data_IF_554373839172
#
_entry.id   IF_554373839172
#
_cell.length_a   1.000
_cell.length_b   1.000
_cell.length_c   1.000
_cell.angle_alpha   90.00
_cell.angle_beta   90.00
_cell.angle_gamma   90.00
#
_symmetry.space_group_name_H-M   'P 1'
#
loop_
_entity.id
_entity.type
_entity.pdbx_description
1 polymer ?
#
# COMPACT_ATOMS: atom_id res chain seq x y z
N UNK A 1 4.81 -9.60 1.30
CA UNK A 1 5.04 -11.06 1.83
C UNK A 1 4.98 -11.76 0.73
N UNK A 2 3.58 -12.29 0.05
CA UNK A 2 2.91 -13.25 -0.71
C UNK A 2 3.94 -13.65 -2.08
N UNK A 3 4.66 -12.72 -2.50
CA UNK A 3 5.74 -12.68 -3.68
C UNK A 3 6.91 -13.27 -3.33
N UNK A 4 7.77 -12.54 -2.44
CA UNK A 4 8.71 -12.69 -1.74
C UNK A 4 8.80 -14.55 -1.42
N UNK A 5 7.69 -14.78 -0.21
CA UNK A 5 7.86 -15.86 0.04
C UNK A 5 7.65 -17.20 -0.76
N UNK A 6 6.02 -16.71 -1.47
CA UNK A 6 5.55 -17.85 -2.48
C UNK A 6 6.31 -18.06 -3.29
N UNK A 7 7.82 -17.35 -3.52
CA UNK A 7 8.59 -18.07 -4.88
C UNK A 7 9.44 -19.15 -4.63
N UNK A 8 9.95 -19.46 -3.00
CA UNK A 8 10.48 -20.47 -2.67
C UNK A 8 9.69 -21.41 -3.03
N UNK A 9 8.17 -21.63 -3.54
CA UNK A 9 7.36 -22.49 -3.23
C UNK A 9 6.37 -23.30 -4.79
N UNK A 10 7.50 -22.44 -5.30
CA UNK A 10 7.12 -22.60 -7.15
C UNK A 10 5.77 -22.27 -7.31
N UNK A 11 4.83 -21.56 -6.64
CA UNK A 11 3.56 -21.36 -6.81
C UNK A 11 3.22 -20.32 -8.14
N UNK A 12 1.91 -20.18 -8.63
CA UNK A 12 1.73 -19.30 -9.73
C UNK A 12 1.63 -18.27 -8.85
N UNK A 13 2.69 -16.99 -9.39
CA UNK A 13 3.04 -15.55 -8.92
C UNK A 13 2.54 -14.50 -8.89
N UNK A 14 1.34 -15.17 -10.49
CA UNK A 14 0.46 -14.13 -10.30
C UNK A 14 -0.72 -13.89 -10.13
N UNK A 15 -1.15 -15.76 -9.83
CA UNK A 15 -2.48 -16.33 -9.35
C UNK A 15 -2.04 -15.65 -7.69
N UNK A 16 -0.90 -15.89 -6.82
CA UNK A 16 -0.65 -15.41 -5.79
C UNK A 16 -0.99 -13.62 -5.35
N UNK A 17 -0.01 -13.10 -6.41
CA UNK A 17 -0.37 -11.64 -6.36
C UNK A 17 -1.61 -11.31 -6.33
N UNK A 18 -2.81 -11.29 -7.51
CA UNK A 18 -4.04 -11.33 -7.52
C UNK A 18 -5.31 -11.20 -6.24
N UNK A 19 -5.21 -12.54 -5.61
CA UNK A 19 -5.16 -13.08 -4.59
C UNK A 19 -5.03 -12.06 -3.37
N UNK A 20 -3.88 -11.75 -3.23
CA UNK A 20 -3.12 -11.14 -2.14
C UNK A 20 -3.15 -9.45 -2.52
N UNK A 21 -3.99 -9.03 -3.64
CA UNK A 21 -4.49 -7.59 -3.83
C UNK A 21 -6.04 -7.43 -3.45
N UNK A 22 -6.78 -8.77 -3.70
CA UNK A 22 -8.38 -8.37 -3.73
C UNK A 22 -8.87 -9.16 -2.23
N UNK A 23 -7.78 -9.59 -1.39
CA UNK A 23 -8.48 -10.52 -0.56
C UNK A 23 -9.61 -9.36 0.46
N UNK A 24 -9.10 -8.09 1.07
CA UNK A 24 -9.93 -7.62 1.51
C UNK A 24 -10.51 -6.29 1.19
N UNK A 25 -10.74 -6.09 -0.20
CA UNK A 25 -11.25 -4.89 -0.70
C UNK A 25 -12.93 -5.03 -0.73
N UNK A 26 -13.16 -5.66 0.21
CA UNK A 26 -14.99 -6.34 0.46
C UNK A 26 -14.97 -5.63 1.54
N UNK A 27 -14.13 -5.29 2.49
CA UNK A 27 -14.01 -4.60 3.98
C UNK A 27 -14.38 -2.73 3.50
N UNK A 28 -14.62 -2.34 2.70
CA UNK A 28 -15.00 -0.87 2.45
C UNK A 28 -16.34 -1.13 2.52
N UNK A 29 -17.28 -2.26 2.84
CA UNK A 29 -18.61 -1.81 2.98
C UNK A 29 -18.50 -3.33 4.28
N UNK A 30 -18.01 -3.59 5.03
CA UNK A 30 -18.31 -4.69 5.61
C UNK A 30 -17.51 -4.30 6.83
N UNK A 31 -16.97 -3.63 7.00
CA UNK A 31 -15.45 -3.05 8.23
C UNK A 31 -14.41 -4.42 8.34
N UNK A 32 -13.67 -4.17 9.01
CA UNK A 32 -12.86 -5.24 9.60
C UNK A 32 -13.03 -5.39 10.68
N UNK A 33 -14.01 -6.47 10.74
CA UNK A 33 -14.54 -7.04 11.93
C UNK A 33 -13.90 -8.38 12.63
N UNK A 34 -13.28 -8.04 14.22
CA UNK A 34 -12.65 -9.00 14.88
C UNK A 34 -14.09 -10.39 15.28
N UNK A 35 -13.48 -11.67 15.59
CA UNK A 35 -14.56 -12.57 16.43
C UNK A 35 -14.84 -12.09 17.39
N UNK A 36 -13.97 -11.05 18.19
CA UNK A 36 -14.27 -10.42 19.71
C UNK A 36 -15.28 -9.25 19.53
N UNK A 37 -15.91 -8.68 18.05
CA UNK A 37 -16.35 -7.09 18.09
C UNK A 37 -17.90 -7.43 18.71
N UNK A 38 -18.78 -8.79 18.94
CA UNK A 38 -19.61 -8.98 19.87
C UNK A 38 -19.61 -8.74 21.07
N UNK A 39 -18.41 -8.52 21.65
CA UNK A 39 -17.92 -9.22 23.39
C UNK A 39 -17.65 -7.71 23.57
N UNK A 40 -17.15 -6.40 22.32
CA UNK A 40 -16.74 -5.28 22.89
C UNK A 40 -17.68 -4.73 23.55
N UNK A 41 -17.54 -3.33 23.90
CA UNK A 41 -18.68 -2.64 24.54
C UNK A 41 -18.83 -1.47 23.12
N UNK A 42 -19.80 -1.05 23.08
CA UNK A 42 -20.14 0.19 21.64
C UNK A 42 -19.26 1.27 22.06
N UNK A 43 -18.74 1.55 23.17
CA UNK A 43 -17.55 3.15 23.55
C UNK A 43 -16.05 2.47 23.89
N UNK A 44 -15.32 1.40 23.36
CA UNK A 44 -13.95 0.54 23.20
C UNK A 44 -13.41 1.91 23.80
N UNK A 45 -12.87 2.81 23.64
CA UNK A 45 -12.13 4.36 24.31
C UNK A 45 -12.71 5.05 25.52
N UNK A 46 -13.24 4.10 25.77
CA UNK A 46 -14.32 4.53 27.29
C UNK A 46 -13.16 4.60 28.44
N UNK A 47 -12.46 5.49 29.33
CA UNK A 47 -11.79 5.26 30.24
C UNK A 47 -12.50 3.68 31.47
N UNK A 48 -13.81 3.49 31.57
CA UNK A 48 -14.13 3.08 31.94
C UNK A 48 -14.56 1.46 31.46
N UNK A 49 -14.45 1.63 29.61
CA UNK A 49 -14.53 0.17 28.96
C UNK A 49 -12.73 -0.21 28.94
N UNK A 50 -11.92 0.33 29.18
CA UNK A 50 -10.28 0.27 28.91
C UNK A 50 -10.46 -1.46 29.50
N UNK A 51 -10.22 -1.56 31.12
CA UNK A 51 -10.61 -2.93 31.65
C UNK A 51 -11.09 -3.58 31.32
N UNK A 52 -12.13 -3.68 30.62
CA UNK A 52 -13.40 -4.51 30.17
C UNK A 52 -12.42 -5.07 28.75
N UNK A 53 -12.48 -4.07 28.31
CA UNK A 53 -12.00 -4.70 26.92
C UNK A 53 -10.53 -5.40 26.74
N UNK A 54 -9.31 -4.90 27.93
CA UNK A 54 -8.49 -5.84 28.30
C UNK A 54 -8.39 -6.73 28.64
N UNK A 55 -10.03 -7.54 29.75
CA UNK A 55 -10.38 -8.75 30.36
C UNK A 55 -10.52 -9.63 29.13
N UNK A 56 -11.37 -8.90 27.84
CA UNK A 56 -12.02 -9.76 26.98
C UNK A 56 -10.70 -10.36 26.31
N UNK A 57 -9.48 -9.57 26.03
CA UNK A 57 -8.45 -9.62 25.07
C UNK A 57 -7.29 -10.13 25.69
N UNK A 58 -7.48 -10.53 26.62
CA UNK A 58 -6.37 -11.23 28.01
C UNK A 58 -7.04 -12.92 28.04
N UNK A 59 -8.34 -12.69 28.07
CA UNK A 59 -9.25 -14.45 28.44
C UNK A 59 -9.29 -14.80 26.72
N UNK A 60 -9.01 -13.91 25.42
CA UNK A 60 -9.44 -15.08 24.50
C UNK A 60 -10.40 -15.66 24.14
N UNK A 61 -11.66 -15.32 24.13
CA UNK A 61 -12.65 -15.97 24.45
C UNK A 61 -12.30 -17.27 23.85
N UNK A 62 -12.99 -18.75 24.55
CA UNK A 62 -12.78 -19.79 23.57
C UNK A 62 -14.36 -20.44 22.83
N UNK A 63 -14.17 -20.12 22.40
CA UNK A 63 -15.61 -20.14 20.92
C UNK A 63 -15.49 -21.70 20.56
N UNK A 64 -16.20 -22.63 21.16
CA UNK A 64 -16.41 -23.65 20.71
C UNK A 64 -16.26 -24.04 18.94
N UNK A 65 -15.85 -24.91 18.45
CA UNK A 65 -15.14 -25.13 17.25
C UNK A 65 -16.51 -25.25 16.71
N UNK A 66 -17.71 -25.31 16.66
CA UNK A 66 -19.04 -25.24 16.10
C UNK A 66 -19.20 -24.04 15.92
N UNK A 67 -19.21 -22.68 16.72
CA UNK A 67 -19.25 -20.98 16.97
C UNK A 67 -18.37 -20.48 15.94
N UNK A 68 -17.20 -20.96 16.23
CA UNK A 68 -16.01 -20.54 14.91
C UNK A 68 -16.28 -20.86 14.05
N UNK A 69 -16.66 -21.98 13.25
CA UNK A 69 -17.33 -22.28 12.38
C UNK A 69 -18.40 -21.41 11.46
N UNK A 70 -19.61 -21.44 12.35
CA UNK A 70 -20.76 -20.63 11.84
C UNK A 70 -20.53 -18.99 11.98
N UNK A 71 -19.37 -18.29 12.37
CA UNK A 71 -19.01 -17.25 12.67
C UNK A 71 -17.66 -16.50 11.56
N UNK A 72 -17.40 -17.43 10.75
CA UNK A 72 -16.66 -17.33 9.86
C UNK A 72 -17.47 -17.34 8.20
N UNK A 73 -18.58 -18.72 8.59
CA UNK A 73 -19.35 -18.74 7.36
C UNK A 73 -20.21 -17.52 7.16
N UNK A 74 -20.65 -16.48 8.09
CA UNK A 74 -21.55 -15.17 7.92
C UNK A 74 -20.58 -14.17 7.70
N UNK A 75 -19.45 -13.96 8.51
CA UNK A 75 -18.67 -13.05 7.92
C UNK A 75 -18.50 -13.34 6.43
N UNK A 76 -18.01 -14.31 5.57
CA UNK A 76 -17.40 -14.88 4.49
C UNK A 76 -19.33 -14.37 3.60
N UNK A 77 -20.35 -14.93 3.69
CA UNK A 77 -21.56 -14.10 3.07
C UNK A 77 -21.83 -12.77 2.95
N UNK A 78 -20.86 -12.47 4.39
CA UNK A 78 -21.53 -10.94 4.12
C UNK A 78 -20.79 -9.94 3.22
N UNK A 79 -18.85 -10.45 3.21
CA UNK A 79 -18.07 -10.13 2.34
C UNK A 79 -18.43 -10.54 1.43
N UNK A 80 -18.81 -11.63 0.58
CA UNK A 80 -18.82 -11.97 -0.56
C UNK A 80 -20.00 -11.15 -1.36
N UNK A 81 -21.23 -10.62 -0.82
CA UNK A 81 -22.23 -9.88 -0.91
C UNK A 81 -21.71 -8.27 -1.11
N UNK A 82 -20.86 -7.94 -0.17
CA UNK A 82 -20.06 -6.58 -0.68
C UNK A 82 -19.22 -6.56 -1.84
N UNK A 83 -18.09 -7.71 -1.60
CA UNK A 83 -17.50 -7.81 -3.11
C UNK A 83 -18.28 -7.84 -3.96
N UNK A 84 -19.46 -8.32 -4.47
CA UNK A 84 -20.24 -9.00 -5.40
C UNK A 84 -20.64 -6.96 -5.51
N UNK A 85 -21.18 -6.43 -4.67
CA UNK A 85 -21.53 -4.64 -4.84
C UNK A 85 -20.57 -4.01 -5.46
N UNK A 86 -19.44 -4.13 -4.86
CA UNK A 86 -17.87 -3.25 -5.18
C UNK A 86 -17.64 -3.51 -6.56
N UNK A 87 -17.81 -4.98 -7.40
CA UNK A 87 -17.29 -5.17 -8.70
C UNK A 87 -18.52 -5.23 -9.59
N UNK A 88 -19.67 -4.42 -9.05
CA UNK A 88 -21.20 -4.62 -10.05
C UNK A 88 -21.04 -4.36 -11.33
N UNK A 89 -20.19 -3.12 -11.55
CA UNK A 89 -19.93 -2.29 -13.14
C UNK A 89 -18.95 -2.69 -13.23
N UNK A 90 -17.54 -3.55 -13.24
CA UNK A 90 -16.84 -3.99 -13.99
C UNK A 90 -17.31 -4.89 -14.74
N UNK A 91 -16.29 -5.29 -15.77
CA UNK A 91 -16.54 -6.09 -17.02
C UNK A 91 -16.27 -7.41 -16.67
N UNK A 92 -17.59 -8.37 -17.15
CA UNK A 92 -18.01 -10.01 -16.59
C UNK A 92 -17.00 -10.62 -16.60
N UNK A 93 -15.73 -10.34 -17.13
CA UNK A 93 -14.28 -11.32 -17.00
C UNK A 93 -13.43 -11.19 -15.78
N UNK A 94 -13.74 -9.29 -15.42
CA UNK A 94 -12.87 -9.06 -14.54
C UNK A 94 -13.46 -9.60 -13.47
N UNK A 95 -14.85 -9.33 -13.36
CA UNK A 95 -15.64 -9.66 -12.48
C UNK A 95 -15.75 -11.30 -11.84
N UNK A 96 -15.55 -11.87 -12.85
CA UNK A 96 -15.80 -13.55 -12.31
C UNK A 96 -14.25 -13.58 -11.90
N UNK A 97 -12.81 -13.05 -12.45
CA UNK A 97 -11.63 -13.82 -11.93
C UNK A 97 -11.30 -13.09 -10.41
N UNK A 98 -12.11 -11.79 -10.28
CA UNK A 98 -11.99 -11.34 -8.68
C UNK A 98 -12.56 -12.26 -7.89
N UNK A 99 -14.04 -12.51 -8.23
CA UNK A 99 -14.99 -13.26 -7.68
C UNK A 99 -14.15 -15.10 -7.15
N UNK A 100 -13.53 -15.32 -8.08
CA UNK A 100 -13.39 -16.82 -8.02
C UNK A 100 -11.77 -16.85 -7.12
N UNK A 101 -11.00 -15.64 -7.27
CA UNK A 101 -9.90 -15.18 -6.46
C UNK A 101 -9.94 -15.15 -5.31
N UNK A 102 -11.15 -14.26 -4.79
CA UNK A 102 -11.69 -14.14 -4.00
C UNK A 102 -12.02 -15.15 -2.56
N UNK A 103 -12.75 -16.27 -3.42
CA UNK A 103 -13.26 -17.60 -2.78
C UNK A 103 -12.30 -18.50 -2.80
N UNK A 104 -11.17 -18.11 -3.86
CA UNK A 104 -10.21 -19.54 -3.35
C UNK A 104 -9.49 -19.04 -1.89
N UNK A 105 -9.00 -17.69 -1.89
CA UNK A 105 -8.86 -17.17 -0.93
C UNK A 105 -9.48 -17.58 0.43
N UNK A 106 -10.59 -17.57 0.44
CA UNK A 106 -11.58 -17.88 1.47
C UNK A 106 -11.69 -18.79 2.15
N UNK A 107 -11.77 -20.01 0.78
CA UNK A 107 -12.06 -21.12 1.06
C UNK A 107 -10.87 -22.14 1.04
N UNK A 108 -9.53 -21.17 0.85
CA UNK A 108 -8.19 -22.39 0.50
C UNK A 108 -8.27 -23.01 -0.53
N UNK A 109 -9.14 -22.88 -1.57
CA UNK A 109 -9.26 -24.18 -2.61
C UNK A 109 -7.69 -24.68 -3.29
N UNK A 110 -7.69 -23.68 -3.64
CA UNK A 110 -5.80 -24.06 -4.40
C UNK A 110 -4.57 -23.43 -2.97
N UNK A 111 -2.99 -24.14 -3.66
CA UNK A 111 -2.16 -23.61 -3.02
C UNK A 111 -1.80 -22.19 -2.76
N UNK A 112 -2.19 -21.60 -3.87
CA UNK A 112 -2.05 -20.27 -3.57
C UNK A 112 -3.09 -19.33 -2.86
N UNK A 113 -4.23 -19.80 -2.97
CA UNK A 113 -4.77 -19.35 -2.01
C UNK A 113 -4.86 -19.53 -0.30
N UNK A 114 -4.54 -21.04 -0.16
CA UNK A 114 -3.83 -21.45 1.30
C UNK A 114 -2.71 -20.54 1.38
N UNK A 115 -1.76 -20.22 0.86
CA UNK A 115 -0.18 -19.83 0.96
C UNK A 115 -0.76 -18.33 1.14
N UNK A 116 -1.44 -17.68 0.29
CA UNK A 116 -1.77 -16.38 0.64
C UNK A 116 -2.96 -15.91 1.92
N UNK A 117 -3.29 -17.09 2.32
CA UNK A 117 -4.25 -17.40 3.39
C UNK A 117 -3.24 -16.84 4.78
N UNK A 118 -2.31 -17.69 5.13
CA UNK A 118 -1.13 -17.95 5.90
C UNK A 118 -0.13 -16.34 5.88
N UNK A 119 -0.02 -15.81 4.59
CA UNK A 119 0.91 -15.35 4.56
C UNK A 119 0.18 -13.73 5.10
N UNK A 120 -1.06 -13.56 4.80
CA UNK A 120 -1.90 -12.55 5.53
C UNK A 120 -1.79 -12.37 6.68
N UNK A 121 -1.99 -14.30 7.56
CA UNK A 121 -1.72 -14.30 9.43
C UNK A 121 -0.42 -13.95 9.79
N UNK A 122 0.86 -14.19 8.55
CA UNK A 122 1.71 -14.14 8.88
C UNK A 122 2.72 -12.45 9.00
N UNK A 123 1.92 -11.43 8.01
CA UNK A 123 1.47 -9.86 7.73
C UNK A 123 1.16 -9.25 9.33
N UNK A 124 0.05 -9.69 9.64
CA UNK A 124 -0.52 -9.84 11.00
C UNK A 124 -0.04 -10.00 12.27
N UNK A 125 1.24 -11.26 12.39
CA UNK A 125 1.99 -11.42 13.17
C UNK A 125 3.12 -10.25 13.69
N UNK A 126 3.40 -9.91 11.98
CA UNK A 126 4.83 -9.07 12.30
C UNK A 126 3.91 -8.01 12.46
N UNK A 127 3.10 -7.07 12.35
CA UNK A 127 2.58 -5.78 12.57
C UNK A 127 2.32 -5.94 13.50
N UNK A 128 1.68 -7.11 14.66
CA UNK A 128 1.26 -7.10 16.10
C UNK A 128 2.63 -7.19 16.90
N UNK A 129 3.41 -7.85 16.21
CA UNK A 129 4.75 -7.77 17.15
C UNK A 129 5.68 -6.08 16.94
N UNK A 130 5.91 -5.54 16.25
CA UNK A 130 5.68 -4.36 15.69
C UNK A 130 5.40 -3.58 16.60
N UNK A 131 3.88 -3.73 16.86
CA UNK A 131 3.11 -2.71 17.74
C UNK A 131 3.13 -3.21 19.20
N UNK A 132 3.75 -4.27 19.72
CA UNK A 132 4.02 -4.59 20.82
C UNK A 132 5.51 -4.23 21.44
N UNK A 133 6.27 -3.54 20.66
CA UNK A 133 7.73 -2.96 20.70
C UNK A 133 7.69 -1.86 20.96
N UNK A 134 6.68 -1.14 19.95
CA UNK A 134 6.62 0.32 20.04
C UNK A 134 5.36 0.39 21.13
N UNK A 135 4.60 -0.18 21.65
CA UNK A 135 3.53 0.43 22.62
C UNK A 135 3.01 -0.14 23.98
N UNK A 136 4.14 -1.37 24.11
CA UNK A 136 4.14 -2.43 25.34
C UNK A 136 2.76 -2.63 25.52
N UNK A 137 1.87 -2.75 24.77
CA UNK A 137 0.25 -3.41 25.17
C UNK A 137 -0.43 -4.65 24.89
N UNK A 138 0.39 -5.26 24.20
CA UNK A 138 -0.25 -6.68 23.77
C UNK A 138 1.16 -7.31 23.80
N UNK A 139 0.39 -8.60 24.65
CA UNK A 139 0.78 -9.95 24.89
C UNK A 139 1.87 -10.55 23.75
N UNK A 140 2.89 -10.33 23.13
CA UNK A 140 3.74 -11.08 22.76
C UNK A 140 3.82 -12.16 21.78
N UNK A 141 4.17 -12.80 23.14
CA UNK A 141 3.65 -14.06 23.09
C UNK A 141 2.08 -15.13 22.86
N UNK A 142 1.33 -14.38 22.73
CA UNK A 142 -0.03 -14.75 22.75
C UNK A 142 0.01 -15.10 20.68
N UNK A 143 0.71 -13.79 20.33
CA UNK A 143 0.52 -14.02 18.73
C UNK A 143 1.47 -14.87 18.33
N UNK A 144 2.65 -15.18 18.74
CA UNK A 144 3.28 -16.16 18.31
C UNK A 144 3.01 -17.70 18.82
N UNK A 145 2.29 -17.46 19.64
CA UNK A 145 1.00 -19.16 20.06
C UNK A 145 0.40 -19.39 19.14
N UNK A 146 -0.19 -18.38 18.69
CA UNK A 146 -1.64 -18.09 17.80
C UNK A 146 -0.99 -19.01 16.13
N UNK A 147 0.07 -17.67 15.91
CA UNK A 147 0.75 -18.25 14.56
C UNK A 147 1.03 -20.10 14.49
N UNK A 148 1.84 -20.47 15.39
CA UNK A 148 2.16 -21.97 15.50
C UNK A 148 0.96 -22.91 15.18
N UNK A 149 -0.40 -22.29 15.65
CA UNK A 149 -1.61 -23.02 15.36
C UNK A 149 -1.86 -23.17 14.05
N UNK A 150 -1.69 -21.98 13.03
CA UNK A 150 -2.48 -21.96 12.38
C UNK A 150 -1.27 -22.12 10.86
N UNK A 151 0.06 -22.14 10.73
CA UNK A 151 1.19 -21.94 9.77
C UNK A 151 1.43 -24.02 9.97
N UNK A 152 1.08 -23.85 8.61
CA UNK A 152 1.56 -25.62 8.03
C UNK A 152 2.17 -25.38 7.26
N UNK A 153 2.40 -24.04 6.32
CA UNK A 153 3.63 -23.95 5.58
C UNK A 153 4.97 -24.39 5.81
N UNK A 154 5.85 -25.11 5.28
CA UNK A 154 7.22 -24.96 5.51
C UNK A 154 7.74 -23.14 5.72
N UNK A 155 7.64 -22.71 4.50
CA UNK A 155 8.20 -21.58 4.50
C UNK A 155 7.56 -20.42 5.38
N UNK A 156 6.74 -20.24 5.74
CA UNK A 156 5.89 -19.50 7.12
C UNK A 156 6.04 -19.77 7.84
N UNK A 157 6.44 -20.98 8.14
CA UNK A 157 7.09 -21.42 9.83
C UNK A 157 8.91 -21.28 9.97
N UNK A 158 9.20 -21.37 9.10
CA UNK A 158 10.89 -20.55 8.80
C UNK A 158 10.57 -18.94 9.43
N UNK A 159 9.51 -18.57 8.64
CA UNK A 159 9.44 -16.91 8.57
C UNK A 159 9.14 -16.62 10.19
N UNK A 160 8.10 -17.10 10.71
CA UNK A 160 7.57 -17.05 12.53
C UNK A 160 8.67 -17.36 12.92
N UNK A 161 9.71 -18.28 12.51
CA UNK A 161 10.90 -18.18 13.59
C UNK A 161 11.77 -17.59 13.41
N UNK A 162 11.52 -17.13 12.29
CA UNK A 162 12.80 -15.64 12.43
C UNK A 162 11.57 -14.56 12.70
N UNK A 163 10.83 -14.74 12.71
CA UNK A 163 10.60 -12.75 13.26
C UNK A 163 10.59 -13.48 15.09
N UNK A 164 10.61 -14.79 15.15
CA UNK A 164 10.74 -15.09 17.02
C UNK A 164 12.01 -14.60 17.46
N UNK A 165 13.05 -15.00 16.65
CA UNK A 165 14.54 -14.94 16.81
C UNK A 165 14.61 -12.94 17.23
N UNK A 166 13.87 -12.59 16.27
CA UNK A 166 14.03 -11.24 15.79
C UNK A 166 13.50 -10.34 17.54
N UNK A 167 12.31 -10.44 17.74
CA UNK A 167 11.64 -9.75 18.63
C UNK A 167 11.98 -10.40 19.97
N UNK A 168 12.15 -11.62 20.27
CA UNK A 168 12.21 -12.24 21.73
C UNK A 168 14.01 -12.78 22.06
N UNK A 169 14.26 -12.98 20.96
CA UNK A 169 15.82 -13.72 21.34
C UNK A 169 16.90 -12.10 20.92
N UNK A 170 16.27 -11.32 19.80
CA UNK A 170 17.31 -10.04 19.99
C UNK A 170 18.29 -10.46 18.96
N UNK A 171 17.91 -11.38 17.89
CA UNK A 171 19.18 -11.80 16.97
C UNK A 171 18.87 -11.29 15.95
N UNK A 172 19.43 -10.82 15.20
CA UNK A 172 19.27 -9.91 13.64
C UNK A 172 20.80 -10.87 12.48
N UNK A 173 19.79 -11.13 11.45
CA UNK A 173 20.57 -10.73 9.99
C UNK A 173 21.41 -11.59 9.99
N UNK A 174 21.43 -13.21 10.94
CA UNK A 174 22.53 -14.28 10.54
C UNK A 174 21.90 -15.42 9.47
N UNK A 175 20.52 -15.53 9.17
CA UNK A 175 20.11 -16.49 8.04
C UNK A 175 19.49 -16.11 6.99
N UNK A 176 19.06 -16.50 5.80
CA UNK A 176 18.63 -15.76 4.76
C UNK A 176 16.53 -15.10 5.49
N UNK A 177 16.32 -15.68 5.71
CA UNK A 177 14.91 -15.95 6.50
C UNK A 177 14.76 -14.55 6.96
N UNK A 178 15.92 -14.08 8.26
CA UNK A 178 16.34 -13.03 9.22
C UNK A 178 16.42 -11.64 8.46
N UNK A 179 16.92 -11.36 7.05
CA UNK A 179 17.38 -10.55 6.05
C UNK A 179 15.79 -10.35 5.39
N UNK A 180 15.46 -11.46 4.97
CA UNK A 180 14.16 -11.03 4.20
C UNK A 180 13.06 -10.66 5.33
N UNK A 181 13.24 -10.73 6.67
CA UNK A 181 12.43 -10.22 7.55
C UNK A 181 12.74 -8.73 7.60
N UNK A 182 14.36 -8.00 8.07
CA UNK A 182 14.30 -7.00 8.29
C UNK A 182 14.21 -6.13 6.72
N UNK A 183 14.09 -6.82 5.31
CA UNK A 183 13.46 -5.97 4.63
C UNK A 183 11.96 -5.76 4.46
N UNK A 184 11.27 -6.79 5.35
CA UNK A 184 9.80 -6.46 5.37
C UNK A 184 9.54 -5.35 6.34
N UNK A 185 10.41 -5.89 7.58
CA UNK A 185 10.61 -4.49 8.84
C UNK A 185 10.49 -2.95 8.20
N UNK A 186 11.75 -3.25 6.98
CA UNK A 186 12.02 -1.60 6.18
C UNK A 186 10.39 -1.32 5.42
N UNK A 187 10.37 -2.09 5.11
CA UNK A 187 9.26 -1.89 3.65
C UNK A 187 7.83 -1.22 4.54
N UNK A 188 7.54 -1.82 5.36
CA UNK A 188 6.64 -1.99 6.58
C UNK A 188 6.47 -0.14 7.13
N UNK A 189 7.89 0.36 7.16
CA UNK A 189 7.63 1.96 7.52
C UNK A 189 6.90 2.67 6.16
N UNK A 190 7.09 2.58 5.05
CA UNK A 190 5.72 3.20 3.74
C UNK A 190 4.26 2.85 3.97
N UNK A 191 3.78 2.28 5.49
CA UNK A 191 2.20 2.50 5.21
C UNK A 191 2.42 3.96 6.41
N UNK A 192 3.26 4.38 6.90
CA UNK A 192 3.61 5.59 7.56
C UNK A 192 3.90 7.12 6.64
N UNK A 193 4.51 6.50 5.56
CA UNK A 193 5.22 8.03 5.11
C UNK A 193 4.01 7.96 4.38
N UNK A 194 3.41 9.63 4.31
CA UNK A 194 2.63 10.17 3.96
C UNK A 194 2.81 10.71 2.44
N UNK A 195 2.69 10.72 1.19
CA UNK A 195 3.21 11.49 0.26
C UNK A 195 3.25 12.69 0.41
N UNK A 196 4.34 13.34 0.00
CA UNK A 196 4.48 14.70 0.01
C UNK A 196 3.90 15.99 -0.36
N UNK A 197 3.60 15.08 -1.23
CA UNK A 197 3.03 16.35 -2.75
C UNK A 197 0.89 16.55 -1.60
N UNK A 198 0.52 15.77 -1.34
CA UNK A 198 -0.54 15.99 -0.65
C UNK A 198 -0.16 16.75 1.11
N UNK A 199 1.02 16.31 1.76
CA UNK A 199 1.41 16.96 2.84
C UNK A 199 1.41 18.42 2.72
N UNK A 200 1.97 18.90 1.97
CA UNK A 200 2.53 20.31 1.32
C UNK A 200 1.37 20.93 0.76
N UNK A 201 0.23 20.40 0.24
CA UNK A 201 -0.82 21.08 0.31
C UNK A 201 -2.05 20.70 1.25
N UNK A 202 -1.61 20.58 2.40
CA UNK A 202 -2.62 20.60 3.77
C UNK A 202 -3.46 19.56 3.99
N UNK A 203 -3.94 18.74 2.63
CA UNK A 203 -4.68 17.54 2.61
C UNK A 203 -4.81 16.88 4.37
N UNK A 204 -5.54 17.28 5.12
CA UNK A 204 -5.88 16.31 6.63
C UNK A 204 -5.61 15.32 6.63
N UNK A 205 -5.83 14.37 6.08
CA UNK A 205 -5.22 12.67 6.04
C UNK A 205 -4.67 12.00 4.50
N UNK A 206 -3.83 12.68 4.23
CA UNK A 206 -3.03 11.95 3.06
C UNK A 206 -2.92 10.54 2.66
N UNK A 207 -3.16 10.17 1.67
CA UNK A 207 -2.51 8.64 1.82
C UNK A 207 -0.79 8.61 1.74
N UNK A 208 -0.90 7.55 1.74
CA UNK A 208 0.99 6.78 2.56
C UNK A 208 1.15 6.50 0.83
N UNK A 209 2.31 5.96 1.17
CA UNK A 209 2.82 5.38 0.10
C UNK A 209 2.59 3.86 -0.45
N UNK A 210 2.48 3.64 0.37
CA UNK A 210 1.75 1.91 0.70
C UNK A 210 0.25 2.30 0.18
N UNK A 211 -0.46 2.70 0.28
CA UNK A 211 -1.77 3.28 -0.25
C UNK A 211 -1.73 3.59 -2.08
N UNK A 212 -0.92 4.38 -2.12
CA UNK A 212 -0.64 4.40 -3.53
C UNK A 212 0.34 3.32 -3.83
N UNK A 213 0.87 2.69 -3.98
CA UNK A 213 1.50 1.71 -4.25
C UNK A 213 0.33 0.59 -4.88
N UNK A 214 -0.65 0.14 -3.24
CA UNK A 214 -1.33 -0.88 -3.42
C UNK A 214 -2.52 -0.08 -4.53
N UNK A 215 -2.95 1.02 -4.54
CA UNK A 215 -4.08 1.58 -5.17
C UNK A 215 -3.43 1.51 -7.01
N UNK A 216 -1.89 1.65 -7.29
CA UNK A 216 -1.29 1.55 -8.67
C UNK A 216 -1.16 -0.01 -9.01
N UNK A 217 -1.03 -0.82 -8.40
CA UNK A 217 -1.29 -2.46 -8.60
C UNK A 217 -2.63 -2.83 -8.63
N UNK A 218 -3.56 -2.43 -8.31
CA UNK A 218 -4.74 -2.73 -8.40
C UNK A 218 -5.15 -2.33 -9.82
N UNK A 219 -5.02 -0.88 -10.26
CA UNK A 219 -5.52 -0.19 -11.15
C UNK A 219 -4.66 -0.99 -12.36
N UNK A 220 -3.09 -1.19 -12.46
CA UNK A 220 -2.86 -2.07 -13.02
C UNK A 220 -3.08 -3.19 -13.97
N UNK A 221 -3.95 -3.73 -12.66
CA UNK A 221 -4.49 -4.98 -13.08
C UNK A 221 -5.97 -4.56 -14.09
N UNK A 222 -6.77 -3.96 -13.21
CA UNK A 222 -8.43 -3.99 -13.35
C UNK A 222 -8.27 -3.02 -14.82
N UNK A 223 -7.55 -2.36 -15.47
CA UNK A 223 -7.68 -1.37 -16.27
C UNK A 223 -7.05 -2.08 -17.91
N UNK A 224 -5.51 -2.67 -17.90
CA UNK A 224 -5.11 -3.06 -18.68
C UNK A 224 -5.94 -4.50 -19.39
N UNK A 225 -6.15 -4.10 -20.49
CA UNK A 225 -6.80 -5.08 -21.22
C UNK A 225 -6.36 -5.52 -22.39
N UNK A 226 -5.24 -5.10 -22.95
CA UNK A 226 -4.03 -5.09 -24.06
C UNK A 226 -3.39 -7.00 -23.99
N UNK A 227 -3.75 -7.55 -24.58
CA UNK A 227 -3.78 -8.68 -24.93
C UNK A 227 -2.18 -9.10 -24.59
N UNK A 228 -0.85 -7.89 -24.81
CA UNK A 228 0.52 -8.32 -25.21
C UNK A 228 1.10 -7.48 -24.36
N UNK A 229 0.35 -7.13 -22.38
CA UNK A 229 1.14 -7.12 -21.57
C UNK A 229 1.37 -7.84 -20.57
N UNK A 230 2.54 -8.20 -19.98
CA UNK A 230 2.27 -9.53 -18.74
C UNK A 230 1.84 -8.79 -17.33
N UNK A 231 0.73 -8.81 -16.66
CA UNK A 231 -0.34 -8.18 -15.72
C UNK A 231 0.95 -8.46 -14.70
N UNK A 232 1.31 -10.13 -14.72
CA UNK A 232 2.17 -10.24 -13.61
C UNK A 232 3.42 -9.31 -13.17
N UNK A 233 3.99 -8.88 -14.41
CA UNK A 233 4.96 -8.24 -14.52
C UNK A 233 4.70 -6.35 -14.13
N UNK A 234 3.50 -6.50 -14.60
CA UNK A 234 2.99 -4.60 -14.08
C UNK A 234 2.64 -4.69 -12.87
N UNK A 235 1.74 -5.31 -12.53
CA UNK A 235 1.83 -5.34 -10.64
C UNK A 235 2.86 -5.35 -10.08
N UNK A 236 3.94 -6.28 -10.09
CA UNK A 236 5.47 -6.24 -9.68
C UNK A 236 6.15 -4.73 -9.51
N UNK A 237 6.09 -4.54 -10.47
CA UNK A 237 6.71 -2.91 -11.10
C UNK A 237 5.43 -1.98 -10.39
N UNK A 238 4.66 -2.13 -10.13
CA UNK A 238 3.33 -1.18 -8.99
C UNK A 238 3.75 -1.84 -7.80
N UNK A 239 4.28 -2.79 -7.46
CA UNK A 239 4.21 -2.65 -6.01
C UNK A 239 5.74 -2.37 -5.69
N UNK A 240 6.64 -1.93 -6.47
CA UNK A 240 7.78 -1.78 -5.76
C UNK A 240 8.23 -0.83 -6.59
N UNK A 241 7.59 0.12 -7.13
CA UNK A 241 8.03 1.96 -7.93
C UNK A 241 8.61 2.57 -6.73
N UNK A 242 8.09 2.43 -5.44
CA UNK A 242 8.37 3.53 -4.32
C UNK A 242 9.20 2.73 -3.21
N UNK A 243 10.11 1.54 -3.60
CA UNK A 243 10.29 1.50 -2.48
C UNK A 243 11.44 1.92 -1.66
N UNK A 244 12.30 2.77 -2.69
CA UNK A 244 13.22 3.83 -2.72
C UNK A 244 12.88 4.63 -1.19
N UNK A 245 11.84 5.26 -1.26
CA UNK A 245 11.57 6.07 -0.67
C UNK A 245 11.54 5.58 1.38
N UNK A 246 11.31 3.71 1.43
CA UNK A 246 11.79 3.67 3.03
C UNK A 246 13.56 4.34 3.58
N UNK A 247 13.82 4.78 2.50
CA UNK A 247 15.64 5.54 3.09
C UNK A 247 15.81 6.92 2.25
N UNK A 248 14.73 7.43 1.92
CA UNK A 248 14.75 8.71 1.13
C UNK A 248 13.23 9.33 1.37
N UNK A 249 13.55 10.88 1.10
CA UNK A 249 12.48 11.39 1.46
C UNK A 249 11.57 11.32 0.28
N UNK A 250 10.09 11.96 -0.05
CA UNK A 250 9.23 11.41 -1.18
C UNK A 250 8.94 13.16 -1.52
N UNK A 251 10.27 12.90 -2.61
CA UNK A 251 10.72 14.33 -3.43
C UNK A 251 9.63 15.00 -4.24
N UNK A 252 9.43 16.15 -4.37
CA UNK A 252 8.30 16.65 -5.15
C UNK A 252 9.62 17.23 -6.35
N UNK A 253 8.63 17.89 -7.14
CA UNK A 253 9.60 18.53 -8.20
C UNK A 253 9.89 19.88 -8.59
N UNK A 254 9.04 20.38 -6.89
CA UNK A 254 9.13 21.47 -6.44
C UNK A 254 10.42 22.12 -5.87
N UNK A 255 11.05 21.00 -4.65
CA UNK A 255 11.61 20.61 -3.92
C UNK A 255 12.87 21.67 -4.35
N UNK A 256 13.50 21.85 -4.94
CA UNK A 256 14.43 22.49 -5.29
C UNK A 256 13.82 24.05 -5.97
N UNK A 257 13.05 24.39 -5.40
CA UNK A 257 12.52 25.75 -6.02
C UNK A 257 11.57 26.20 -4.57
N UNK A 258 11.28 25.89 -3.69
CA UNK A 258 10.84 25.82 -2.34
C UNK A 258 11.84 27.14 -1.54
N UNK A 259 10.74 28.21 -1.04
CA UNK A 259 11.23 29.53 -0.64
C UNK A 259 12.31 28.78 0.06
N UNK A 260 11.48 27.88 0.92
CA UNK A 260 11.88 27.51 2.54
C UNK A 260 12.39 26.07 2.46
N UNK A 261 13.50 25.52 3.28
CA UNK A 261 13.73 24.48 3.26
C UNK A 261 12.49 23.80 3.28
N UNK A 262 12.07 22.64 3.13
CA UNK A 262 11.12 21.47 3.10
C UNK A 262 10.92 20.75 4.45
N UNK A 263 12.05 20.95 5.35
CA UNK A 263 11.80 20.31 6.79
C UNK A 263 11.59 21.66 7.74
N UNK A 264 11.55 22.97 7.11
CA UNK A 264 10.59 23.97 7.78
C UNK A 264 9.25 24.36 7.66
N UNK A 265 8.80 23.65 6.47
CA UNK A 265 7.36 23.99 5.52
C UNK A 265 6.41 22.75 6.10
N UNK A 266 7.37 21.18 6.53
CA UNK A 266 6.78 20.25 7.34
C UNK A 266 6.40 20.70 8.93
N UNK A 267 7.52 21.12 9.25
CA UNK A 267 7.56 21.36 10.88
C UNK A 267 6.01 22.77 10.83
N UNK A 268 6.00 23.61 10.21
CA UNK A 268 4.78 24.70 10.02
C UNK A 268 3.66 23.91 9.85
N UNK A 269 3.43 22.74 9.09
CA UNK A 269 2.22 22.10 9.02
C UNK A 269 1.68 20.84 9.59
N UNK A 270 2.86 20.65 10.79
CA UNK A 270 2.77 19.71 11.71
C UNK A 270 2.85 19.82 12.86
N UNK A 271 3.63 21.28 13.10
CA UNK A 271 3.02 21.98 14.76
C UNK A 271 3.17 23.29 14.33
N UNK A 272 1.60 23.70 13.98
CA UNK A 272 1.62 25.83 13.76
C UNK A 272 1.67 26.11 14.90
N UNK A 273 1.32 25.78 15.67
CA UNK A 273 1.69 26.96 16.76
C UNK A 273 3.28 27.91 17.10
N UNK A 274 3.92 26.83 16.61
CA UNK A 274 5.60 26.83 16.24
C UNK A 274 6.00 28.26 15.66
N UNK A 275 4.55 28.44 14.94
CA UNK A 275 4.90 29.93 13.76
C UNK A 275 4.01 31.00 14.11
N UNK A 276 4.15 31.61 13.67
CA UNK A 276 3.11 33.58 14.00
C UNK A 276 2.62 33.47 12.72
N UNK A 277 0.75 33.69 12.55
CA UNK A 277 0.27 33.66 11.46
C UNK A 277 0.51 33.86 10.80
N UNK A 278 1.36 35.05 10.26
CA UNK A 278 2.00 36.02 9.44
C UNK A 278 2.79 35.35 8.63
N UNK A 279 3.58 34.82 9.32
CA UNK A 279 4.99 33.70 8.76
C UNK A 279 4.92 32.39 7.93
N UNK A 280 3.68 31.47 8.71
CA UNK A 280 2.59 30.81 8.19
C UNK A 280 2.17 30.80 6.82
N UNK A 281 0.88 32.28 6.76
CA UNK A 281 0.77 32.55 5.60
C UNK A 281 1.88 33.02 4.50
N UNK A 282 2.73 33.65 4.63
CA UNK A 282 3.98 34.01 3.89
C UNK A 282 4.63 32.42 3.05
N UNK A 283 4.60 31.61 4.15
CA UNK A 283 5.53 30.10 3.88
C UNK A 283 4.13 29.67 2.90
N UNK A 284 3.13 29.77 3.23
CA UNK A 284 1.98 28.65 2.33
C UNK A 284 1.44 29.78 1.40
N UNK A 285 1.80 31.13 0.93
CA UNK A 285 1.51 31.81 0.02
C UNK A 285 2.68 31.43 -1.05
N UNK A 286 3.72 31.69 -0.54
CA UNK A 286 4.71 31.45 -1.72
C UNK A 286 4.61 30.03 -1.92
N UNK A 287 4.80 28.91 -1.55
CA UNK A 287 4.73 27.85 -1.78
C UNK A 287 3.24 27.25 -2.83
N UNK A 288 2.24 28.00 -2.57
CA UNK A 288 1.41 27.73 -3.23
C UNK A 288 1.41 28.42 -5.00
N UNK A 289 2.46 29.69 -4.87
CA UNK A 289 2.71 29.94 -6.08
C UNK A 289 3.65 29.45 -6.67
N UNK A 290 4.67 28.51 -6.13
CA UNK A 290 5.26 27.48 -6.67
C UNK A 290 4.67 26.69 -7.77
N UNK A 291 3.45 25.71 -6.72
CA UNK A 291 2.99 25.02 -7.82
C UNK A 291 2.36 25.07 -8.81
N UNK A 292 2.18 26.42 -9.28
CA UNK A 292 1.22 27.04 -9.76
C UNK A 292 2.52 26.90 -11.60
N UNK A 293 3.81 26.74 -11.19
CA UNK A 293 4.83 27.27 -11.86
C UNK A 293 5.40 25.58 -12.29
N UNK A 294 5.64 24.49 -11.82
CA UNK A 294 5.41 23.00 -12.20
C UNK A 294 5.26 22.65 -13.65
N UNK A 295 4.17 22.93 -14.53
CA UNK A 295 3.80 22.94 -15.59
C UNK A 295 4.40 23.95 -16.60
N UNK A 296 5.14 25.20 -15.87
CA UNK A 296 6.37 25.96 -16.64
C UNK A 296 7.88 25.44 -16.84
N UNK A 297 8.07 24.39 -16.25
CA UNK A 297 9.18 24.14 -16.65
C UNK A 297 9.62 23.57 -17.89
N UNK A 298 10.83 23.77 -18.46
CA UNK A 298 11.06 23.47 -19.72
C UNK A 298 11.33 21.74 -19.83
N UNK A 299 11.66 21.28 -20.46
CA UNK A 299 11.60 19.75 -21.09
C UNK A 299 12.97 19.52 -20.32
N UNK A 300 14.03 20.25 -20.35
CA UNK A 300 15.02 20.22 -20.42
C UNK A 300 15.55 20.05 -18.63
N UNK A 301 14.83 21.06 -18.00
CA UNK A 301 14.50 21.17 -16.97
C UNK A 301 13.99 20.24 -15.46
N UNK A 302 13.01 19.79 -16.33
CA UNK A 302 12.37 18.44 -15.90
C UNK A 302 13.49 17.14 -16.21
N UNK A 303 13.94 16.77 -17.16
CA UNK A 303 14.98 16.10 -17.14
C UNK A 303 16.28 16.06 -16.74
N UNK A 304 16.76 17.32 -16.24
CA UNK A 304 17.80 17.22 -15.58
C UNK A 304 17.35 16.77 -14.12
N UNK A 305 16.49 17.16 -13.56
CA UNK A 305 15.68 16.91 -12.07
C UNK A 305 15.50 15.54 -11.80
N UNK A 306 15.08 15.10 -13.17
CA UNK A 306 14.75 13.27 -13.05
C UNK A 306 15.97 12.91 -13.10
N UNK A 307 17.03 13.08 -14.19
CA UNK A 307 18.36 12.35 -13.81
C UNK A 307 19.11 12.46 -12.26
N UNK A 308 19.00 13.79 -11.57
CA UNK A 308 19.17 13.66 -10.37
C UNK A 308 18.97 12.88 -9.61
N UNK A 309 17.65 12.58 -9.20
CA UNK A 309 16.88 11.74 -8.66
C UNK A 309 16.77 10.38 -8.64
N UNK A 310 16.89 10.06 -10.20
CA UNK A 310 16.91 8.68 -10.23
C UNK A 310 18.25 8.27 -9.79
N UNK A 311 19.54 8.87 -9.76
CA UNK A 311 20.80 8.21 -9.38
C UNK A 311 20.44 8.16 -7.63
N UNK A 312 19.75 8.96 -6.95
CA UNK A 312 19.56 9.20 -5.77
C UNK A 312 18.41 7.76 -5.05
N UNK A 313 17.64 7.72 -5.66
CA UNK A 313 16.72 7.09 -5.68
C UNK A 313 17.20 5.08 -5.82
N UNK A 314 17.64 4.97 -7.43
CA UNK A 314 18.65 3.80 -7.88
C UNK A 314 19.75 3.05 -6.21
N UNK A 315 20.18 4.13 -5.67
CA UNK A 315 20.92 3.71 -4.28
C UNK A 315 20.72 3.41 -3.02
N UNK A 316 19.04 4.20 -3.59
CA UNK A 316 18.17 3.69 -2.03
C UNK A 316 17.60 2.59 -1.90
N UNK A 317 16.93 2.19 -3.66
CA UNK A 317 16.26 0.75 -3.87
C UNK A 317 17.53 -0.10 -3.88
N UNK A 318 19.41 -0.24 -3.87
CA UNK A 318 19.69 -1.22 -4.49
C UNK A 318 19.89 -1.34 -2.73
N UNK A 319 19.86 -0.32 -1.47
CA UNK A 319 19.99 -0.68 -0.33
C UNK A 319 18.59 -1.28 0.05
N UNK A 320 17.70 -1.40 -0.17
CA UNK A 320 16.10 -1.64 0.50
C UNK A 320 16.45 -3.47 0.05
N UNK A 321 17.34 -3.19 -1.15
CA UNK A 321 16.81 -5.16 -1.89
C UNK A 321 18.30 -5.62 -1.25
N UNK A 322 19.28 -5.33 -0.83
CA UNK A 322 20.94 -5.94 -0.47
C UNK A 322 20.66 -6.69 0.62
N UNK A 323 19.69 -6.54 1.35
CA UNK A 323 19.31 -8.21 2.24
C UNK A 323 18.45 -9.16 1.41
N UNK A 324 17.80 -9.57 0.30
CA UNK A 324 17.13 -9.99 -0.34
C UNK A 324 17.69 -11.02 -0.74
N UNK A 325 17.79 -12.69 -1.11
CA UNK A 325 18.85 -13.62 -2.48
C UNK A 325 18.78 -12.37 -3.72
N UNK A 326 19.95 -12.87 -4.27
CA UNK A 326 20.64 -11.93 -5.17
C UNK A 326 19.87 -11.79 -6.62
N UNK A 327 19.34 -13.24 -6.45
CA UNK A 327 18.17 -13.36 -8.03
C UNK A 327 17.01 -12.65 -7.54
N UNK A 328 16.41 -12.25 -6.42
CA UNK A 328 15.46 -11.55 -6.57
C UNK A 328 15.66 -9.87 -6.49
N UNK A 329 16.60 -9.82 -5.70
CA UNK A 329 17.23 -7.94 -5.60
C UNK A 329 17.59 -7.62 -7.22
N UNK A 330 17.66 -8.54 -8.17
CA UNK A 330 18.46 -8.24 -9.33
C UNK A 330 17.11 -8.04 -10.21
N UNK A 331 16.34 -9.19 -10.25
CA UNK A 331 14.96 -8.97 -10.13
C UNK A 331 14.12 -7.89 -9.89
N UNK A 332 14.36 -7.24 -8.88
CA UNK A 332 13.43 -6.01 -8.32
C UNK A 332 14.17 -4.84 -9.15
N UNK A 333 15.48 -4.76 -8.97
CA UNK A 333 16.06 -3.52 -9.11
C UNK A 333 15.88 -3.38 -11.26
N UNK A 334 15.65 -4.42 -11.67
CA UNK A 334 15.53 -4.79 -13.22
C UNK A 334 14.03 -4.02 -13.48
N UNK A 335 12.73 -4.34 -12.46
CA UNK A 335 11.98 -4.25 -13.13
C UNK A 335 11.63 -2.55 -12.55
N UNK A 336 12.26 -2.33 -11.53
CA UNK A 336 12.47 -0.92 -10.90
C UNK A 336 12.94 0.27 -11.97
N UNK A 337 14.08 -0.26 -12.48
CA UNK A 337 14.75 0.59 -13.35
C UNK A 337 13.90 0.50 -15.12
N UNK A 338 13.04 -0.83 -15.52
CA UNK A 338 12.26 -0.41 -16.15
C UNK A 338 11.22 1.23 -16.25
N UNK A 339 10.40 0.63 -14.77
CA UNK A 339 9.35 2.18 -14.53
C UNK A 339 10.07 3.61 -14.46
N UNK A 340 11.35 3.66 -14.06
CA UNK A 340 11.56 4.73 -13.88
C UNK A 340 12.60 5.49 -15.14
N UNK A 341 12.93 4.48 -15.96
CA UNK A 341 12.85 4.58 -17.33
C UNK A 341 12.01 4.93 -18.53
N UNK A 342 11.14 4.08 -18.16
CA UNK A 342 9.99 3.96 -19.27
C UNK A 342 10.18 2.84 -20.39
N UNK A 343 11.15 2.08 -20.02
CA UNK A 343 11.55 0.89 -20.63
C UNK A 343 10.46 -0.39 -20.88
N UNK A 344 10.38 -1.14 -21.73
CA UNK A 344 9.17 -1.82 -21.90
C UNK A 344 7.91 -1.50 -21.91
N UNK A 345 7.10 -2.11 -22.42
CA UNK A 345 5.64 -1.93 -22.52
C UNK A 345 5.27 -1.40 -20.85
N UNK A 346 5.39 -2.48 -19.85
CA UNK A 346 5.03 -2.56 -18.39
C UNK A 346 5.44 -1.63 -17.71
N UNK A 347 6.85 -1.55 -18.02
CA UNK A 347 7.25 0.25 -17.35
C UNK A 347 6.42 1.48 -18.16
N UNK A 348 6.29 1.26 -19.22
CA UNK A 348 5.93 2.70 -19.79
C UNK A 348 4.51 2.82 -19.10
N UNK A 349 3.62 1.52 -18.72
CA UNK A 349 1.98 1.63 -18.55
C UNK A 349 2.25 1.72 -17.18
N UNK A 350 3.01 1.21 -16.45
CA UNK A 350 2.92 1.57 -14.84
C UNK A 350 2.96 2.84 -14.32
N UNK A 351 4.08 3.45 -15.41
CA UNK A 351 4.54 5.25 -15.32
C UNK A 351 3.11 5.81 -15.30
N UNK A 352 2.33 5.11 -16.66
CA UNK A 352 1.37 6.39 -17.04
C UNK A 352 -0.16 5.73 -15.81
N UNK A 353 0.19 4.86 -15.43
CA UNK A 353 -1.22 4.03 -14.16
C UNK A 353 -0.52 4.79 -13.35
N UNK A 354 0.38 4.91 -12.68
CA UNK A 354 0.79 6.15 -11.98
C UNK A 354 0.56 7.12 -11.43
N UNK A 355 0.08 8.19 -12.92
CA UNK A 355 -0.43 9.33 -12.61
C UNK A 355 -1.44 9.30 -12.91
N UNK A 356 -2.27 8.44 -13.14
CA UNK A 356 -3.64 8.54 -13.38
C UNK A 356 -4.13 8.21 -11.94
N UNK A 357 -3.58 7.31 -11.06
CA UNK A 357 -4.11 7.31 -9.60
C UNK A 357 -3.90 8.30 -8.79
N UNK A 358 -2.88 9.05 -9.14
CA UNK A 358 -2.52 10.11 -8.10
C UNK A 358 -3.85 11.75 -8.62
N UNK A 359 -3.41 11.09 -10.12
CA UNK A 359 -5.11 12.50 -10.77
C UNK A 359 -6.51 11.83 -9.89
N UNK A 360 -6.93 10.55 -9.50
CA UNK A 360 -7.62 10.42 -9.10
C UNK A 360 -7.77 10.44 -7.56
N UNK A 361 -7.16 10.24 -7.15
CA UNK A 361 -6.89 11.21 -5.34
C UNK A 361 -6.85 11.92 -5.33
N UNK A 362 -6.03 13.09 -6.32
CA UNK A 362 -6.43 14.58 -6.50
C UNK A 362 -7.87 14.85 -6.49
N UNK A 363 -8.86 14.06 -7.54
CA UNK A 363 -10.03 14.40 -7.69
C UNK A 363 -10.89 14.22 -6.14
N UNK A 364 -10.71 13.07 -5.23
CA UNK A 364 -10.53 12.93 -3.87
C UNK A 364 -11.17 13.87 -3.38
N UNK A 365 -9.98 14.36 -3.28
CA UNK A 365 -9.66 15.72 -2.24
C UNK A 365 -10.31 16.47 -2.41
N UNK A 366 -10.07 17.05 -3.98
CA UNK A 366 -11.21 18.10 -4.57
C UNK A 366 -12.36 17.83 -4.47
N UNK A 367 -13.32 16.87 -4.08
CA UNK A 367 -14.47 16.90 -3.49
C UNK A 367 -14.82 17.10 -2.07
N UNK A 368 -13.86 16.82 -1.55
CA UNK A 368 -13.73 17.18 0.20
C UNK A 368 -13.49 18.47 0.69
N UNK A 369 -11.91 19.14 -0.20
CA UNK A 369 -12.07 20.30 0.23
C UNK A 369 -12.53 21.35 -1.26
N UNK A 370 -13.47 22.19 -1.90
CA UNK A 370 -13.59 22.87 -3.72
C UNK A 370 -12.18 23.97 -3.63
N UNK A 371 -11.52 24.15 -2.56
CA UNK A 371 -10.14 25.20 -2.85
C UNK A 371 -9.09 24.26 -3.24
N UNK A 372 -9.05 23.15 -3.26
CA UNK A 372 -8.08 21.84 -3.61
C UNK A 372 -7.68 22.67 -5.20
N UNK A 373 -6.43 22.82 -5.42
CA UNK A 373 -5.76 22.79 -6.71
C UNK A 373 -5.59 21.38 -7.89
N UNK A 374 -6.89 21.52 -8.54
CA UNK A 374 -6.63 20.00 -9.15
C UNK A 374 -5.98 20.29 -10.42
N UNK A 375 -5.73 21.11 -11.14
CA UNK A 375 -5.44 21.97 -12.20
C UNK A 375 -4.02 21.20 -12.69
N UNK A 376 -2.97 21.27 -12.05
CA UNK A 376 -1.66 20.42 -12.18
C UNK A 376 -1.83 19.02 -12.27
N UNK A 377 -2.84 18.27 -12.15
CA UNK A 377 -2.95 17.05 -12.11
C UNK A 377 -3.32 16.50 -13.16
N UNK A 378 -4.51 17.70 -13.95
CA UNK A 378 -5.36 17.79 -15.62
C UNK A 378 -4.16 17.86 -16.27
N UNK A 379 -3.11 18.57 -15.81
CA UNK A 379 -2.34 18.87 -17.49
C UNK A 379 -1.10 17.88 -17.21
N UNK A 380 -0.96 17.47 -15.78
CA UNK A 380 -0.09 16.12 -16.29
C UNK A 380 -0.24 14.87 -16.98
N UNK A 381 -1.74 14.48 -16.68
CA UNK A 381 -2.40 13.06 -17.14
C UNK A 381 -2.61 13.74 -19.17
N UNK A 382 -2.89 14.77 -19.22
CA UNK A 382 -2.74 14.74 -20.33
C UNK A 382 -1.60 15.31 -21.39
N UNK A 383 -0.10 15.67 -20.32
CA UNK A 383 0.94 15.39 -21.25
C UNK A 383 1.56 14.09 -21.20
N UNK A 384 1.19 13.10 -20.20
CA UNK A 384 1.86 11.68 -19.45
C UNK A 384 1.61 10.46 -20.18
N UNK A 385 0.04 11.25 -20.17
CA UNK A 385 -0.86 9.77 -20.62
C UNK A 385 -1.14 9.25 -22.28
N UNK A 386 -0.98 8.49 -22.70
CA UNK A 386 -1.03 7.78 -24.27
C UNK A 386 -1.42 6.68 -24.58
N UNK A 387 -1.51 5.48 -23.50
CA UNK A 387 -1.95 4.28 -23.68
C UNK A 387 -3.78 4.32 -23.80
N UNK A 388 -4.14 3.98 -24.73
CA UNK A 388 -4.87 3.14 -24.87
C UNK A 388 -6.66 3.00 -23.91
N UNK A 389 -5.98 2.09 -23.24
CA UNK A 389 -6.84 1.60 -22.05
C UNK A 389 -7.25 3.13 -20.91
N UNK A 390 -6.10 3.39 -20.56
CA UNK A 390 -6.13 4.66 -19.42
C UNK A 390 -6.57 5.48 -20.59
N UNK A 391 -6.55 5.84 -21.56
CA UNK A 391 -7.54 7.14 -22.23
C UNK A 391 -8.89 7.23 -22.62
N UNK A 392 -9.40 5.84 -22.38
CA UNK A 392 -10.86 5.78 -22.33
C UNK A 392 -11.05 5.99 -21.19
N UNK A 393 -10.47 5.24 -20.19
CA UNK A 393 -10.83 5.28 -18.54
C UNK A 393 -10.91 6.97 -18.62
N UNK A 394 -9.89 7.83 -18.82
CA UNK A 394 -10.40 8.91 -19.09
C UNK A 394 -11.23 9.78 -19.38
N UNK A 395 -11.42 9.27 -20.52
CA UNK A 395 -12.86 10.00 -21.29
C UNK A 395 -14.05 9.49 -20.93
N UNK A 396 -14.39 7.67 -20.29
CA UNK A 396 -15.39 7.32 -19.20
C UNK A 396 -15.65 8.68 -17.90
N UNK A 397 -14.71 8.91 -17.64
CA UNK A 397 -14.78 10.30 -15.89
C UNK A 397 -15.40 11.06 -16.46
N UNK A 398 -15.12 11.21 -18.17
CA UNK A 398 -15.97 12.75 -18.46
C UNK A 398 -17.10 12.83 -19.03
N UNK A 399 -17.72 11.76 -19.23
CA UNK A 399 -18.95 11.42 -19.50
C UNK A 399 -20.02 10.97 -18.60
N UNK A 400 -19.34 10.62 -17.60
CA UNK A 400 -20.00 9.91 -16.31
C UNK A 400 -20.23 11.50 -15.19
N UNK A 401 -20.89 12.79 -15.65
CA UNK A 401 -20.84 13.79 -14.49
C UNK A 401 -19.47 14.11 -14.11
N UNK A 402 -19.17 15.25 -14.28
CA UNK A 402 -18.22 15.74 -13.88
C UNK A 402 -17.57 15.60 -11.97
N UNK A 403 -16.07 14.04 -12.51
CA UNK A 403 -16.22 13.34 -11.66
C UNK A 403 -15.29 14.43 -10.49
N UNK A 404 -14.75 15.62 -11.09
CA UNK A 404 -13.94 16.45 -10.32
C UNK A 404 -14.48 17.85 -10.18
N UNK A 405 -16.18 18.04 -9.85
CA UNK A 405 -16.57 19.12 -10.08
C UNK A 405 -16.39 19.31 -8.53
#
# INVERSE_FOLDING_TARGET
MSWVLGRKKRLNIEKVLKIALIHDICEIFTSDETPYDPLLPKKVDSSKNRKKVKEILEKWPTFTFQQKKEKVRQKAERELRALRKLIADLPSDIKSEIEILWQDFEKGLSREGRFVKQADKAENLLQGLEYWEKYGRIQGHLWIRWAREIFDDPVLIEFERAIERRFFEKEQGKKEMDRILDFFIDIGKLKTIKREGWVLRKVPNPETIADHSFSTALMTWVLKRAEKISIIKTIKIALIHKLAKVYIEDFTPYDSILPNPREEIKKMIEEPSKFSKEEREKILNQTQKIYKIWPEFSKKTKEKISKKEYKTEKKAFQKVVSGLPQELGEEMLGLWDQFKKGLGKEGRFVRQAEKLESFLQACQYAKEDKNFPIEPWWIEIREKIDDPDLLRFIEALYTKKPFCK
#
